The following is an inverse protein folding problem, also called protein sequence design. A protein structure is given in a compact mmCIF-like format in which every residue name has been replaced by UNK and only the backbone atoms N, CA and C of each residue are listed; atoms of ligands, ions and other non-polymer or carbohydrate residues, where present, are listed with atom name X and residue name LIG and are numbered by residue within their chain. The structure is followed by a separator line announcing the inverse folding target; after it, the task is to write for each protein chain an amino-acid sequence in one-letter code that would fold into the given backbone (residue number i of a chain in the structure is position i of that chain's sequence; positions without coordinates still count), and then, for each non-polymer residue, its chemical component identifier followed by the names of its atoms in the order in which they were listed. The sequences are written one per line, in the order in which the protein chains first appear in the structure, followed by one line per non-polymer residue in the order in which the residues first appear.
data_IF_382808900047
#
_entry.id   IF_382808900047
#
_cell.length_a   1.000
_cell.length_b   1.000
_cell.length_c   1.000
_cell.angle_alpha   90.00
_cell.angle_beta   90.00
_cell.angle_gamma   90.00
#
_symmetry.space_group_name_H-M   'P 1'
#
loop_
_entity.id
_entity.type
_entity.pdbx_description
1 polymer ?
#
# COMPACT_ATOMS: atom_id res chain seq x y z
N UNK A 1 -9.86 -9.12 -10.06
CA UNK A 1 -9.62 -9.91 -8.43
C UNK A 1 -10.28 -8.51 -8.03
N UNK A 2 -11.30 -8.49 -7.40
CA UNK A 2 -12.07 -7.26 -6.63
C UNK A 2 -11.46 -6.87 -5.73
N UNK A 3 -10.73 -6.92 -4.68
CA UNK A 3 -9.77 -6.85 -3.71
C UNK A 3 -8.27 -6.68 -4.57
N UNK A 4 -8.38 -5.78 -5.31
CA UNK A 4 -7.00 -5.48 -5.81
C UNK A 4 -6.06 -4.52 -5.10
N UNK A 5 -5.62 -4.81 -3.84
CA UNK A 5 -4.45 -4.20 -2.93
C UNK A 5 -5.54 -3.88 -1.74
N UNK A 6 -5.14 -4.12 -1.05
CA UNK A 6 -5.97 -3.74 0.61
C UNK A 6 -5.67 -2.52 0.86
N UNK A 7 -4.61 -2.28 0.64
CA UNK A 7 -3.95 -0.67 0.52
C UNK A 7 -4.74 0.41 0.19
N UNK A 8 -5.20 0.32 -1.06
CA UNK A 8 -6.62 1.01 -1.46
C UNK A 8 -7.73 1.21 -0.34
N UNK A 9 -7.97 -0.09 -0.25
CA UNK A 9 -9.04 0.02 0.85
C UNK A 9 -9.27 0.54 2.17
N UNK A 10 -8.02 0.14 2.67
CA UNK A 10 -7.53 0.73 4.08
C UNK A 10 -6.70 1.99 3.86
N UNK A 11 -6.65 2.47 3.05
CA UNK A 11 -6.18 4.28 3.01
C UNK A 11 -7.23 5.46 3.50
N UNK A 12 -8.35 5.26 2.92
CA UNK A 12 -9.31 6.08 3.31
C UNK A 12 -9.83 6.14 4.71
N UNK A 13 -9.71 5.11 5.28
CA UNK A 13 -10.23 4.88 6.96
C UNK A 13 -9.07 5.88 7.61
N UNK A 14 -7.83 4.73 7.28
CA UNK A 14 -6.42 5.76 8.41
C UNK A 14 -6.77 7.10 8.24
N UNK A 15 -6.74 7.47 6.73
CA UNK A 15 -6.86 8.96 6.42
C UNK A 15 -8.43 9.73 7.43
N UNK A 16 -9.26 9.13 7.54
CA UNK A 16 -10.50 9.46 8.33
C UNK A 16 -10.24 9.67 9.98
N UNK A 17 -9.02 9.09 9.90
CA UNK A 17 -9.01 8.43 11.53
C UNK A 17 -7.29 9.23 12.09
N UNK A 18 -6.86 9.86 10.97
CA UNK A 18 -5.31 10.87 11.76
C UNK A 18 -5.24 12.45 11.14
N UNK A 19 -5.14 12.84 11.62
CA UNK A 19 -4.72 14.39 11.29
C UNK A 19 -3.37 14.95 10.94
N UNK A 20 -2.62 14.22 11.20
CA UNK A 20 -1.18 14.64 10.75
C UNK A 20 -0.57 13.44 9.35
N UNK A 21 0.00 13.92 8.14
CA UNK A 21 0.69 12.94 7.14
C UNK A 21 1.44 12.13 7.70
N UNK A 22 1.95 11.99 8.79
CA UNK A 22 3.20 11.37 9.18
C UNK A 22 1.91 10.04 9.73
N UNK A 23 1.34 10.51 10.61
CA UNK A 23 0.18 9.49 11.30
C UNK A 23 -0.34 8.90 10.18
N UNK A 24 -0.81 9.15 9.35
CA UNK A 24 -1.65 8.53 8.14
C UNK A 24 -0.32 7.85 7.50
N UNK A 25 0.56 8.04 6.99
CA UNK A 25 1.85 7.35 6.49
C UNK A 25 2.33 6.17 7.50
N UNK A 26 2.27 6.46 8.65
CA UNK A 26 2.96 5.66 9.61
C UNK A 26 1.57 4.11 9.98
N UNK A 27 0.54 4.63 10.13
CA UNK A 27 -0.15 3.97 10.37
C UNK A 27 -0.80 2.82 9.15
N UNK A 28 -0.74 3.42 8.40
CA UNK A 28 -0.81 2.56 6.78
C UNK A 28 0.41 1.67 6.64
N UNK A 29 1.44 1.91 6.76
CA UNK A 29 2.61 1.51 6.80
C UNK A 29 2.47 0.31 7.96
N UNK A 30 2.13 0.02 9.48
CA UNK A 30 1.93 -0.41 10.14
C UNK A 30 0.96 -1.84 9.65
N UNK A 31 -0.42 -1.23 9.07
CA UNK A 31 -1.46 -2.36 8.72
C UNK A 31 -1.12 -3.08 7.56
N UNK A 32 -0.01 -2.74 6.64
CA UNK A 32 0.25 -3.32 5.38
C UNK A 32 1.85 -4.17 5.63
N UNK A 33 2.33 -3.81 6.80
CA UNK A 33 3.33 -4.56 7.08
C UNK A 33 2.84 -5.82 7.89
N UNK A 34 1.90 -5.48 8.47
CA UNK A 34 0.72 -6.52 9.26
C UNK A 34 0.61 -7.56 8.23
N UNK A 35 -0.18 -7.55 7.55
CA UNK A 35 -0.79 -8.14 6.43
C UNK A 35 -0.34 -9.25 5.49
N UNK A 36 1.06 -8.58 5.73
CA UNK A 36 2.25 -9.12 4.48
C UNK A 36 2.85 -10.07 5.38
N UNK A 37 3.27 -9.82 6.99
CA UNK A 37 3.49 -10.18 7.50
C UNK A 37 3.26 -11.79 7.52
N UNK A 38 1.86 -12.01 7.75
CA UNK A 38 0.52 -12.72 8.34
C UNK A 38 1.25 -13.33 6.67
N UNK A 39 0.84 -13.42 5.44
CA UNK A 39 0.76 -13.82 4.11
C UNK A 39 1.89 -14.88 4.19
N UNK A 40 3.60 -14.07 4.70
CA UNK A 40 4.40 -14.96 4.71
C UNK A 40 4.41 -16.13 5.46
N UNK A 41 4.02 -15.74 6.75
CA UNK A 41 3.93 -16.87 7.47
C UNK A 41 2.92 -18.06 7.19
N UNK A 42 1.85 -17.30 6.45
CA UNK A 42 0.71 -18.74 5.78
C UNK A 42 1.29 -19.09 5.02
N UNK A 43 2.41 -18.59 3.68
CA UNK A 43 2.61 -18.99 2.79
C UNK A 43 3.63 -20.22 3.29
N UNK A 44 4.52 -19.82 3.99
CA UNK A 44 5.88 -20.40 4.77
C UNK A 44 5.45 -21.58 4.98
N UNK A 45 3.78 -22.28 5.94
CA UNK A 45 3.06 -23.18 6.32
C UNK A 45 2.90 -23.92 5.17
N UNK A 46 2.35 -23.36 4.07
CA UNK A 46 1.41 -23.63 2.71
C UNK A 46 2.54 -24.57 1.58
N UNK A 47 3.94 -24.19 1.98
CA UNK A 47 5.32 -24.69 1.11
C UNK A 47 5.93 -24.07 0.09
N UNK A 48 5.53 -22.81 0.43
CA UNK A 48 5.48 -21.65 -0.72
C UNK A 48 7.22 -21.50 -0.95
N UNK A 49 7.58 -22.26 -2.17
CA UNK A 49 9.23 -22.24 -2.06
C UNK A 49 9.65 -21.15 -2.42
N UNK A 50 10.03 -19.97 -1.50
CA UNK A 50 10.49 -18.20 -1.59
C UNK A 50 11.92 -18.29 -1.90
N UNK A 51 12.93 -19.96 -1.81
CA UNK A 51 14.29 -19.39 -2.66
C UNK A 51 14.51 -19.48 -4.13
N UNK A 52 13.27 -20.16 -4.67
CA UNK A 52 13.14 -20.32 -6.01
C UNK A 52 13.01 -18.28 -6.87
N UNK A 53 12.35 -17.39 -5.54
CA UNK A 53 12.87 -16.17 -5.73
C UNK A 53 13.43 -15.30 -5.25
N UNK A 54 14.49 -16.05 -4.09
CA UNK A 54 15.58 -15.10 -3.82
C UNK A 54 15.98 -13.57 -4.23
N UNK A 55 16.23 -14.36 -5.50
CA UNK A 55 17.40 -12.60 -6.52
C UNK A 55 15.59 -11.80 -5.83
N UNK A 56 14.63 -12.49 -6.89
CA UNK A 56 13.75 -11.19 -7.06
C UNK A 56 13.07 -10.53 -5.37
N UNK A 57 12.78 -11.27 -4.55
CA UNK A 57 12.96 -10.84 -2.97
C UNK A 57 13.86 -9.92 -2.39
N UNK A 58 14.91 -10.15 -2.55
CA UNK A 58 16.31 -9.36 -2.71
C UNK A 58 16.26 -7.97 -3.38
N UNK A 59 15.56 -8.08 -4.40
CA UNK A 59 15.79 -6.89 -5.46
C UNK A 59 14.53 -5.67 -5.04
N UNK A 60 12.95 -6.77 -4.60
CA UNK A 60 12.40 -5.86 -4.22
C UNK A 60 12.65 -5.10 -2.71
N UNK A 61 13.27 -5.89 -1.77
CA UNK A 61 13.37 -5.27 -0.20
C UNK A 61 14.58 -3.96 -0.72
N UNK A 62 15.27 -4.13 -2.00
CA UNK A 62 16.34 -2.62 -1.59
C UNK A 62 15.49 -1.97 -2.00
N UNK A 63 14.52 -1.90 -3.80
CA UNK A 63 13.97 -0.83 -4.00
C UNK A 63 13.06 -0.42 -3.06
N UNK A 64 12.56 -1.44 -1.94
CA UNK A 64 11.56 -0.99 -1.31
C UNK A 64 12.15 -0.41 0.12
N UNK A 65 13.35 -0.43 0.66
CA UNK A 65 14.16 0.50 1.39
C UNK A 65 14.33 1.84 0.34
N UNK A 66 14.92 1.88 -0.91
CA UNK A 66 14.91 3.29 -0.87
C UNK A 66 13.94 3.83 -1.51
N UNK A 67 12.25 3.49 -1.86
CA UNK A 67 11.57 4.02 -2.25
C UNK A 67 11.06 5.04 -0.86
N UNK A 68 11.44 3.78 0.33
CA UNK A 68 10.69 4.30 2.02
C UNK A 68 11.77 5.45 2.01
N UNK A 69 13.04 5.57 2.17
CA UNK A 69 13.87 6.49 2.24
C UNK A 69 13.49 7.83 1.58
N UNK A 70 13.50 7.93 -0.23
CA UNK A 70 12.90 8.76 -0.53
C UNK A 70 11.97 9.06 -0.09
N UNK A 71 10.52 8.34 -0.17
CA UNK A 71 9.50 8.85 0.61
C UNK A 71 9.38 9.59 1.56
N UNK A 72 10.08 9.40 2.90
CA UNK A 72 10.17 9.78 3.97
C UNK A 72 11.06 11.10 3.80
N UNK A 73 11.99 11.47 3.10
CA UNK A 73 12.60 12.58 3.09
C UNK A 73 11.49 13.48 2.53
N UNK A 74 10.75 13.36 1.23
CA UNK A 74 9.52 14.06 0.55
C UNK A 74 8.46 14.69 1.52
N UNK A 75 8.37 13.34 2.27
CA UNK A 75 6.75 13.60 3.57
C UNK A 75 7.71 14.26 4.86
N UNK A 76 8.78 14.35 4.89
CA UNK A 76 9.07 15.37 5.51
C UNK A 76 9.08 16.85 5.26
N UNK A 77 8.91 17.25 4.59
CA UNK A 77 9.30 18.71 3.65
C UNK A 77 8.09 18.43 3.00
N UNK A 78 7.27 17.96 2.84
CA UNK A 78 5.63 18.15 2.16
C UNK A 78 4.92 18.95 3.26
N UNK A 79 4.26 20.22 2.75
CA UNK A 79 3.31 20.73 3.42
C UNK A 79 2.00 19.95 3.54
N UNK A 80 1.26 20.05 4.67
CA UNK A 80 -0.03 19.28 5.16
C UNK A 80 -1.26 19.24 3.81
N UNK A 81 -1.40 20.81 3.27
CA UNK A 81 -2.51 20.96 2.58
C UNK A 81 -1.99 20.12 0.98
N UNK A 82 -0.57 20.02 0.52
CA UNK A 82 0.20 19.50 -0.71
C UNK A 82 -0.47 18.16 -0.13
N UNK A 83 0.02 17.20 0.61
CA UNK A 83 -0.50 16.12 1.08
C UNK A 83 -1.83 15.79 1.15
N UNK A 84 -2.78 16.59 1.73
CA UNK A 84 -4.15 16.22 1.91
C UNK A 84 -4.71 15.98 0.36
N UNK A 85 -4.15 17.02 -0.40
CA UNK A 85 -4.43 17.30 -1.89
C UNK A 85 -4.14 15.88 -2.75
N UNK A 86 -2.94 15.61 -3.00
CA UNK A 86 -2.38 14.44 -3.49
C UNK A 86 -3.22 13.24 -2.88
N UNK A 87 -3.53 13.26 -1.66
CA UNK A 87 -3.64 12.01 -1.38
C UNK A 87 -5.11 11.37 -1.74
N UNK A 88 -5.65 12.54 -1.98
CA UNK A 88 -6.98 12.94 -2.46
C UNK A 88 -7.13 12.34 -3.63
N UNK A 89 -6.71 12.83 -4.65
CA UNK A 89 -6.37 12.94 -6.46
C UNK A 89 -5.83 11.08 -6.13
N UNK A 90 -5.13 10.55 -5.31
CA UNK A 90 -4.58 9.12 -5.25
C UNK A 90 -6.16 8.38 -5.40
N UNK A 91 -6.51 8.69 -4.14
CA UNK A 91 -7.62 8.42 -3.42
C UNK A 91 -8.74 7.91 -4.57
N UNK A 92 -8.83 9.11 -5.11
CA UNK A 92 -9.91 9.16 -6.36
C UNK A 92 -9.65 8.29 -7.49
N UNK A 93 -8.26 8.26 -8.21
CA UNK A 93 -8.27 7.64 -9.23
C UNK A 93 -8.12 6.40 -9.04
N UNK A 94 -7.69 5.57 -7.97
CA UNK A 94 -7.94 4.58 -7.38
C UNK A 94 -9.69 3.81 -6.97
N UNK A 95 -10.60 4.84 -6.68
CA UNK A 95 -11.63 4.37 -6.77
C UNK A 95 -12.33 4.29 -8.19
N UNK A 96 -11.60 5.19 -8.80
CA UNK A 96 -12.11 5.54 -10.44
C UNK A 96 -11.55 3.83 -11.26
N UNK A 97 -10.46 3.41 -10.60
CA UNK A 97 -10.04 2.46 -11.10
C UNK A 97 -10.49 0.96 -10.89
N UNK A 98 -11.12 0.92 -9.14
CA UNK A 98 -11.52 -0.23 -8.76
C UNK A 98 -12.94 -0.26 -9.74
N UNK A 99 -14.18 1.11 -10.02
CA UNK A 99 -15.17 0.81 -10.52
C UNK A 99 -15.05 0.56 -11.97
N UNK A 100 -13.94 0.84 -12.55
CA UNK A 100 -13.36 0.67 -13.82
C UNK A 100 -13.58 -1.05 -13.90
N UNK A 101 -12.57 -1.83 -12.82
CA UNK A 101 -12.31 -3.00 -12.71
C UNK A 101 -13.69 -3.61 -12.63
N UNK A 102 -14.49 -3.46 -11.88
CA UNK A 102 -15.81 -3.53 -10.86
C UNK A 102 -16.58 -3.86 -12.37
N UNK A 103 -16.90 -3.26 -13.70
CA UNK A 103 -17.39 -2.82 -14.52
C UNK A 103 -16.60 -4.09 -16.07
N UNK A 104 -15.60 -3.48 -15.90
CA UNK A 104 -15.03 -4.67 -16.92
C UNK A 104 -15.24 -6.22 -16.62
N UNK A 105 -14.86 -6.71 -15.52
CA UNK A 105 -14.39 -8.10 -14.96
C UNK A 105 -15.88 -8.18 -14.88
N UNK A 106 -16.97 -7.76 -15.18
CA UNK A 106 -18.41 -8.42 -14.84
C UNK A 106 -19.02 -9.32 -13.53
N UNK A 107 -18.75 -8.58 -12.62
CA UNK A 107 -19.47 -8.89 -11.43
C UNK A 107 -20.92 -7.82 -11.22
N UNK A 108 -21.66 -8.57 -12.38
CA UNK A 108 -22.73 -9.12 -12.11
C UNK A 108 -22.78 -10.14 -13.78
#
# INVERSE_FOLDING_TARGET
MFVGGTGVLVAPFIRASTDDRRMTVATQAAFMSWQHGIKIAMFSVLGFAFSTYASLIGAMIVFGIFGTWSGKAILLKMPEKVFQAVLNIILTILALGLLYQAVKNGMF
#
